data_IF_784638641475
#
_entry.id   IF_784638641475
#
_cell.length_a   1.000
_cell.length_b   1.000
_cell.length_c   1.000
_cell.angle_alpha   90.00
_cell.angle_beta   90.00
_cell.angle_gamma   90.00
#
_symmetry.space_group_name_H-M   'P 1'
#
loop_
_entity.id
_entity.type
_entity.pdbx_description
1 polymer ?
#
# COMPACT_ATOMS: atom_id res chain seq x y z
N UNK A 1 14.56 4.29 -3.45
CA UNK A 1 13.60 4.35 -4.61
C UNK A 1 14.32 3.36 -5.64
N UNK A 2 15.50 4.39 -6.24
CA UNK A 2 16.30 3.87 -6.95
C UNK A 2 16.27 2.10 -7.20
N UNK A 3 16.81 1.82 -6.08
CA UNK A 3 17.60 0.49 -5.58
C UNK A 3 16.65 -0.48 -5.95
N UNK A 4 15.35 -0.28 -6.10
CA UNK A 4 14.40 -1.50 -5.61
C UNK A 4 13.99 -1.38 -7.68
N UNK A 5 14.41 -0.43 -8.11
CA UNK A 5 13.94 -0.78 -9.94
C UNK A 5 15.15 -1.87 -10.67
N UNK A 6 16.19 -1.97 -10.00
CA UNK A 6 17.19 -2.94 -10.68
C UNK A 6 16.95 -4.27 -10.29
N UNK A 7 15.92 -4.61 -9.75
CA UNK A 7 14.91 -6.08 -9.90
C UNK A 7 13.64 -6.23 -10.09
N UNK A 8 12.57 -5.70 -10.93
CA UNK A 8 11.78 -5.83 -10.99
C UNK A 8 10.89 -7.07 -10.43
N UNK A 9 11.68 -8.57 -10.58
CA UNK A 9 10.91 -9.17 -10.19
C UNK A 9 10.38 -9.80 -8.06
N UNK A 10 11.53 -8.11 -7.65
CA UNK A 10 11.12 -8.65 -6.24
C UNK A 10 10.05 -7.23 -6.10
N UNK A 11 9.29 -6.98 -7.04
CA UNK A 11 7.93 -5.98 -6.69
C UNK A 11 6.88 -6.77 -7.45
N UNK A 12 5.83 -6.04 -6.31
CA UNK A 12 4.13 -6.56 -6.41
C UNK A 12 3.34 -5.25 -6.48
N UNK A 13 2.03 -5.32 -7.11
CA UNK A 13 1.43 -4.51 -6.99
C UNK A 13 -0.06 -5.19 -7.02
N UNK A 14 -0.88 -4.53 -6.94
CA UNK A 14 -2.52 -4.85 -6.74
C UNK A 14 -3.23 -4.60 -7.48
N UNK A 15 -4.26 -5.01 -8.10
CA UNK A 15 -5.72 -4.00 -8.78
C UNK A 15 -6.04 -3.00 -8.50
N UNK A 16 -5.95 -2.51 -6.98
CA UNK A 16 -6.06 -1.26 -6.18
C UNK A 16 -5.19 -0.46 -6.89
N UNK A 17 -3.40 -0.60 -6.63
CA UNK A 17 -2.45 0.56 -7.00
C UNK A 17 -2.60 0.77 -8.43
N UNK A 18 -3.37 -0.39 -9.20
CA UNK A 18 -3.29 -0.36 -10.53
C UNK A 18 -4.54 0.63 -10.72
N UNK A 19 -5.59 0.44 -10.58
CA UNK A 19 -7.05 1.52 -10.49
C UNK A 19 -6.47 3.18 -10.27
N UNK A 20 -5.64 3.39 -8.64
CA UNK A 20 -5.57 4.41 -8.27
C UNK A 20 -4.31 5.42 -9.22
N UNK A 21 -3.39 4.32 -9.86
CA UNK A 21 -2.70 5.33 -10.65
C UNK A 21 -3.29 5.56 -11.96
N UNK A 22 -4.09 4.71 -12.62
CA UNK A 22 -4.46 5.20 -13.75
C UNK A 22 -5.64 6.15 -13.63
N UNK A 23 -6.32 6.02 -13.16
CA UNK A 23 -7.30 7.13 -12.40
C UNK A 23 -6.40 9.06 -12.28
N UNK A 24 -5.25 8.88 -11.82
CA UNK A 24 -4.17 10.10 -11.95
C UNK A 24 -4.09 10.50 -13.02
N UNK A 25 -3.89 9.27 -14.61
CA UNK A 25 -3.10 9.89 -15.55
C UNK A 25 -4.33 10.76 -16.83
N UNK A 26 -3.90 11.16 -17.10
CA UNK A 26 -4.89 12.71 -17.72
C UNK A 26 -4.92 12.16 -19.16
N UNK A 27 -4.18 11.17 -20.14
CA UNK A 27 -4.52 10.70 -21.13
C UNK A 27 -4.43 9.34 -21.15
N UNK A 28 -4.88 8.70 -22.41
CA UNK A 28 -5.05 7.35 -22.95
C UNK A 28 -3.45 6.79 -23.07
N UNK A 29 -3.26 7.28 -23.75
CA UNK A 29 -2.06 7.13 -24.32
C UNK A 29 -0.56 6.70 -23.44
N UNK A 30 -0.42 7.67 -22.11
CA UNK A 30 0.49 8.03 -21.27
C UNK A 30 -0.42 6.25 -20.13
N UNK A 31 -1.58 6.09 -19.91
CA UNK A 31 -2.51 5.45 -19.32
C UNK A 31 -2.28 3.89 -19.72
N UNK A 32 -1.93 3.88 -20.87
CA UNK A 32 -1.42 2.39 -21.52
C UNK A 32 -0.52 1.84 -21.64
N UNK A 33 0.60 3.00 -21.28
CA UNK A 33 2.18 2.93 -21.09
C UNK A 33 2.30 2.69 -20.10
N UNK A 34 1.61 3.36 -18.64
CA UNK A 34 1.40 3.14 -17.26
C UNK A 34 1.30 1.51 -16.65
N UNK A 35 0.31 1.36 -17.27
CA UNK A 35 -0.62 0.27 -17.27
C UNK A 35 0.03 -1.22 -17.39
N UNK A 36 1.18 -0.88 -18.93
CA UNK A 36 1.77 -2.25 -19.41
C UNK A 36 3.05 -2.34 -18.23
N UNK A 37 3.50 -1.18 -17.28
CA UNK A 37 4.71 -1.08 -16.39
C UNK A 37 3.92 -1.64 -15.66
N UNK A 38 2.57 -1.48 -15.24
CA UNK A 38 2.68 -1.89 -13.38
C UNK A 38 2.36 -3.33 -13.43
N UNK A 39 2.07 -4.04 -14.58
CA UNK A 39 1.29 -5.18 -15.09
C UNK A 39 2.88 -6.00 -15.53
N UNK A 40 3.85 -5.55 -15.45
CA UNK A 40 4.82 -6.23 -16.06
C UNK A 40 5.28 -7.15 -14.06
N UNK A 41 4.81 -6.24 -13.12
CA UNK A 41 5.19 -6.30 -11.44
C UNK A 41 4.32 -7.49 -11.32
N UNK A 42 4.81 -8.12 -10.03
CA UNK A 42 3.93 -9.46 -9.66
C UNK A 42 2.54 -9.20 -9.28
N UNK A 43 1.51 -9.41 -10.15
CA UNK A 43 0.40 -8.81 -9.86
C UNK A 43 -0.15 -9.78 -8.69
N UNK A 44 -0.63 -9.20 -7.10
CA UNK A 44 -1.40 -9.78 -6.02
C UNK A 44 -2.67 -10.31 -6.42
N UNK A 45 -3.27 -11.36 -6.06
CA UNK A 45 -4.39 -11.98 -5.87
C UNK A 45 -5.42 -10.79 -5.49
N UNK A 46 -6.59 -10.95 -6.03
CA UNK A 46 -7.89 -9.88 -5.46
C UNK A 46 -8.29 -10.17 -4.08
N UNK A 47 -8.79 -9.38 -3.52
CA UNK A 47 -8.91 -9.47 -2.00
C UNK A 47 -10.27 -10.19 -1.68
N UNK A 48 -9.98 -10.85 -0.91
CA UNK A 48 -11.24 -11.98 -0.59
C UNK A 48 -12.04 -11.14 -0.03
N UNK A 49 -13.35 -11.40 0.61
CA UNK A 49 -14.19 -11.05 1.52
C UNK A 49 -13.17 -11.47 2.97
N UNK A 50 -12.42 -12.25 3.35
CA UNK A 50 -11.97 -12.08 4.22
C UNK A 50 -10.49 -11.21 4.84
N UNK A 51 -10.21 -10.63 3.63
CA UNK A 51 -9.29 -9.16 3.20
C UNK A 51 -9.87 -8.14 3.66
N UNK A 52 -11.39 -8.23 2.94
CA UNK A 52 -11.96 -6.83 2.97
C UNK A 52 -12.67 -7.01 4.61
N UNK A 53 -12.95 -7.89 4.87
CA UNK A 53 -12.76 -8.08 6.98
C UNK A 53 -11.55 -7.30 7.79
N UNK A 54 -10.90 -8.18 7.31
CA UNK A 54 -9.58 -7.70 7.86
C UNK A 54 -9.14 -6.37 7.95
N UNK A 55 -9.59 -5.76 6.76
CA UNK A 55 -9.32 -4.31 6.54
C UNK A 55 -10.06 -3.35 7.63
N UNK A 56 -11.45 -3.84 7.54
CA UNK A 56 -12.56 -3.46 8.53
C UNK A 56 -12.26 -3.18 9.99
N UNK A 57 -11.26 -4.76 10.37
CA UNK A 57 -10.83 -4.46 11.89
C UNK A 57 -9.38 -3.84 12.06
N UNK A 58 -9.18 -3.43 10.96
CA UNK A 58 -7.42 -2.49 11.28
C UNK A 58 -8.11 -1.19 10.94
N UNK A 59 -8.97 -0.87 10.76
CA UNK A 59 -9.74 0.30 10.66
C UNK A 59 -9.81 0.66 11.84
N UNK A 60 -11.25 -0.20 12.43
CA UNK A 60 -11.82 -0.33 13.41
C UNK A 60 -11.07 0.04 14.77
N UNK A 61 -9.44 -0.88 15.03
CA UNK A 61 -9.04 -1.04 15.59
C UNK A 61 -8.26 0.44 16.01
N UNK A 62 -7.67 0.86 14.76
CA UNK A 62 -6.97 2.41 14.48
C UNK A 62 -7.62 3.68 15.71
N UNK A 63 -9.20 3.57 15.28
CA UNK A 63 -10.06 4.33 15.36
C UNK A 63 -10.17 4.04 17.11
N UNK A 64 -10.32 2.87 17.36
CA UNK A 64 -10.67 2.82 18.93
C UNK A 64 -9.00 3.06 19.95
N UNK A 65 -7.98 3.31 19.21
CA UNK A 65 -6.53 3.72 19.76
C UNK A 65 -6.39 5.78 19.69
N UNK A 66 -7.48 5.93 18.68
CA UNK A 66 -6.96 7.88 18.38
C UNK A 66 -6.52 7.66 17.40
N UNK A 67 -6.51 6.85 16.19
CA UNK A 67 -5.83 7.02 15.00
C UNK A 67 -6.53 6.51 13.84
N UNK A 68 -6.80 8.15 13.37
CA UNK A 68 -7.78 7.95 12.46
C UNK A 68 -6.72 7.88 11.07
N UNK A 69 -6.97 6.37 10.31
CA UNK A 69 -6.99 5.97 9.16
C UNK A 69 -7.74 6.53 8.37
N UNK A 70 -7.41 7.43 7.20
CA UNK A 70 -7.98 8.33 5.97
C UNK A 70 -8.87 7.45 5.31
N UNK A 71 -8.02 6.28 4.74
CA UNK A 71 -8.68 5.48 3.28
C UNK A 71 -9.05 4.47 3.65
N UNK A 72 -10.13 3.98 3.47
CA UNK A 72 -10.61 2.49 3.27
C UNK A 72 -9.71 1.65 2.06
N UNK A 73 -8.82 2.23 1.28
CA UNK A 73 -7.97 1.69 0.04
C UNK A 73 -6.95 1.00 1.14
N UNK A 74 -6.40 2.02 1.87
CA UNK A 74 -4.97 1.98 2.75
C UNK A 74 -4.97 0.29 3.66
N UNK A 75 -6.71 0.14 4.20
CA UNK A 75 -6.64 -0.57 4.73
C UNK A 75 -6.95 -1.80 4.15
N UNK A 76 -7.20 -1.98 3.19
CA UNK A 76 -7.17 -2.94 2.13
C UNK A 76 -6.22 -3.34 1.81
N UNK A 77 -5.23 -2.40 0.82
CA UNK A 77 -3.80 -2.79 1.07
C UNK A 77 -2.88 -3.45 2.10
N UNK A 78 -3.24 -2.81 3.10
CA UNK A 78 -2.51 -3.85 4.19
C UNK A 78 -2.93 -4.82 4.80
N UNK A 79 -4.14 -4.79 4.62
CA UNK A 79 -4.90 -6.11 5.15
C UNK A 79 -3.83 -7.32 3.99
N UNK A 80 -3.72 -6.89 2.26
CA UNK A 80 -3.40 -7.68 1.48
C UNK A 80 -1.56 -8.20 1.87
N UNK A 81 -1.03 -7.13 2.18
CA UNK A 81 0.67 -7.23 2.21
C UNK A 81 0.22 -8.00 3.39
N UNK A 82 -0.13 -8.06 4.45
CA UNK A 82 0.19 -8.59 5.85
C UNK A 82 -0.72 -10.24 5.30
N UNK A 83 -1.92 -10.57 4.22
CA UNK A 83 -2.22 -11.90 3.98
C UNK A 83 -0.90 -12.35 3.18
N UNK A 84 -0.26 -11.71 2.32
CA UNK A 84 0.82 -12.23 1.24
C UNK A 84 2.24 -12.53 2.07
N UNK A 85 2.29 -12.20 3.47
CA UNK A 85 3.85 -11.76 3.88
C UNK A 85 4.93 -11.04 2.81
N UNK A 86 4.40 -9.69 2.82
CA UNK A 86 5.14 -8.72 2.22
C UNK A 86 5.30 -7.55 2.62
N UNK A 87 6.64 -7.11 2.46
CA UNK A 87 6.50 -5.55 2.52
C UNK A 87 5.55 -4.51 2.02
N UNK A 88 4.88 -3.24 2.24
CA UNK A 88 4.76 -2.11 1.47
C UNK A 88 5.78 -1.28 1.69
N UNK A 89 6.21 -0.30 0.05
CA UNK A 89 6.45 0.49 -0.19
C UNK A 89 5.41 1.54 -0.22
N UNK A 90 5.43 2.37 0.37
CA UNK A 90 4.57 3.60 0.65
C UNK A 90 4.97 4.87 0.56
N UNK A 91 4.89 6.28 0.34
CA UNK A 91 4.92 7.62 0.68
C UNK A 91 3.85 7.89 1.70
N UNK A 92 2.30 7.26 2.09
CA UNK A 92 1.74 8.09 2.70
C UNK A 92 1.57 7.16 4.53
N UNK A 93 1.75 8.45 5.48
CA UNK A 93 1.83 8.51 6.94
C UNK A 93 0.68 7.05 7.71
N UNK A 94 -0.49 6.90 7.12
CA UNK A 94 -1.48 5.90 7.01
C UNK A 94 -0.97 4.73 7.44
N UNK A 95 0.26 3.79 6.66
CA UNK A 95 0.63 2.62 6.81
C UNK A 95 1.95 3.02 7.98
N UNK A 96 2.11 3.77 8.27
CA UNK A 96 2.78 3.58 9.58
C UNK A 96 1.90 3.50 10.87
N UNK A 97 0.91 4.68 10.70
CA UNK A 97 0.25 3.97 11.67
C UNK A 97 -0.91 2.80 12.14
N UNK A 98 -0.79 2.14 10.26
CA UNK A 98 -1.31 0.77 10.43
C UNK A 98 -0.36 0.22 11.24
N UNK A 99 0.96 0.19 11.10
CA UNK A 99 1.83 -0.89 11.50
C UNK A 99 2.36 -0.96 12.52
N UNK A 100 1.98 0.68 13.45
CA UNK A 100 1.83 0.60 14.71
C UNK A 100 0.62 -0.40 15.58
N UNK A 101 -0.06 -0.78 14.83
CA UNK A 101 -1.24 -1.44 15.35
C UNK A 101 -1.48 -3.36 14.92
N UNK A 102 -0.82 -3.48 13.90
CA UNK A 102 -0.72 -4.53 12.63
C UNK A 102 0.53 -5.43 12.77
N UNK A 103 0.78 -6.20 12.53
CA UNK A 103 1.91 -6.80 11.91
C UNK A 103 2.58 -6.74 9.88
N UNK A 104 2.10 -5.00 9.98
CA UNK A 104 2.59 -4.64 8.36
C UNK A 104 3.94 -4.09 8.77
N UNK A 105 4.93 -4.97 7.35
CA UNK A 105 6.19 -4.63 7.77
C UNK A 105 6.03 -3.39 6.53
N UNK A 106 6.79 -2.78 7.17
CA UNK A 106 7.23 -1.47 5.79
C UNK A 106 8.43 -1.54 5.23
N UNK A 107 8.84 -1.44 3.99
CA UNK A 107 10.00 -1.81 3.38
C UNK A 107 10.91 -0.37 3.96
N UNK A 108 12.39 -0.53 3.64
CA UNK A 108 12.97 0.82 4.58
C UNK A 108 13.47 1.42 3.52
N UNK A 109 12.78 1.32 2.49
CA UNK A 109 12.91 2.66 0.96
C UNK A 109 11.78 3.30 1.11
N UNK A 110 10.65 2.83 2.18
CA UNK A 110 9.51 3.89 2.43
C UNK A 110 9.92 5.48 2.89
N UNK A 111 9.62 6.64 2.32
CA UNK A 111 10.44 7.70 3.07
C UNK A 111 9.13 7.57 4.46
N UNK A 112 9.70 7.83 5.31
CA UNK A 112 9.41 8.26 6.92
C UNK A 112 8.67 9.58 7.60
N UNK A 113 7.69 9.56 7.49
CA UNK A 113 7.62 10.68 8.39
C UNK A 113 8.62 11.80 9.15
N UNK A 114 8.97 12.88 9.16
CA UNK A 114 10.14 13.25 10.03
C UNK A 114 9.71 13.29 11.09
N UNK A 115 10.48 12.63 12.35
CA UNK A 115 10.45 12.57 13.49
C UNK A 115 9.89 13.81 13.94
N UNK A 116 9.54 13.31 14.98
CA UNK A 116 8.95 14.71 16.23
C UNK A 116 10.12 15.65 16.48
N UNK A 117 10.02 17.13 15.59
CA UNK A 117 11.14 18.23 16.25
C UNK A 117 10.98 17.85 17.67
N UNK A 118 11.96 17.74 18.52
CA UNK A 118 12.32 17.23 19.77
C UNK A 118 12.46 18.97 20.13
N UNK A 119 11.67 19.59 20.49
CA UNK A 119 11.71 21.23 21.00
C UNK A 119 12.76 20.96 22.34
#
# INVERSE_FOLDING_TARGET
MDALLEDPSTLATTGLVVCEVLQGIRTDAEGARVERSLLSLTLLPEPSLGTYRRAAELFRVARRRGRTIRSTIDCILAAQCIEADVEILHGDRDFDRIAAIAPLRIHPSSPHPPGPRRR
#
